data_IF_823328033320
#
_entry.id   IF_823328033320
#
_cell.length_a   1.000
_cell.length_b   1.000
_cell.length_c   1.000
_cell.angle_alpha   90.00
_cell.angle_beta   90.00
_cell.angle_gamma   90.00
#
_symmetry.space_group_name_H-M   'P 1'
#
loop_
_entity.id
_entity.type
_entity.pdbx_description
1 polymer ?
#
# COMPACT_ATOMS: atom_id res chain seq x y z
N UNK A 1 -18.45 9.51 5.10
CA UNK A 1 -16.98 9.29 3.52
C UNK A 1 -18.14 8.59 2.47
N UNK A 2 -19.56 7.99 2.35
CA UNK A 2 -19.85 7.11 1.15
C UNK A 2 -20.30 7.86 -0.19
N UNK A 3 -20.58 9.26 0.55
CA UNK A 3 -21.26 10.41 -0.06
C UNK A 3 -20.80 10.82 -1.37
N UNK A 4 -19.36 10.63 -1.36
CA UNK A 4 -18.25 11.39 -2.62
C UNK A 4 -17.83 9.94 -3.39
N UNK A 5 -18.04 8.97 -3.06
CA UNK A 5 -17.73 7.88 -3.78
C UNK A 5 -17.89 7.49 -5.41
N UNK A 6 -19.59 7.87 -5.62
CA UNK A 6 -19.86 8.35 -6.92
C UNK A 6 -18.97 8.91 -7.77
N UNK A 7 -18.88 10.28 -6.82
CA UNK A 7 -17.65 11.46 -7.70
C UNK A 7 -16.94 11.33 -7.94
N UNK A 8 -15.59 10.87 -6.88
CA UNK A 8 -14.42 10.01 -7.24
C UNK A 8 -13.85 9.26 -7.83
N UNK A 9 -15.20 8.31 -8.18
CA UNK A 9 -15.09 7.31 -9.21
C UNK A 9 -15.27 7.55 -10.96
N UNK A 10 -16.24 8.84 -11.04
CA UNK A 10 -16.63 9.40 -12.16
C UNK A 10 -15.02 10.10 -12.63
N UNK A 11 -14.68 10.85 -11.70
CA UNK A 11 -13.83 11.29 -12.06
C UNK A 11 -12.18 10.82 -12.75
N UNK A 12 -12.14 9.72 -11.93
CA UNK A 12 -11.34 8.41 -12.26
C UNK A 12 -9.89 9.01 -11.96
N UNK A 13 -8.61 8.03 -12.49
CA UNK A 13 -6.97 8.17 -11.66
C UNK A 13 -6.78 9.21 -12.81
N UNK A 14 -6.89 9.42 -13.32
CA UNK A 14 -6.34 10.69 -14.04
C UNK A 14 -6.51 12.04 -14.07
N UNK A 15 -7.65 12.33 -13.10
CA UNK A 15 -7.56 13.93 -12.77
C UNK A 15 -6.48 14.20 -12.10
N UNK A 16 -6.01 15.69 -12.26
CA UNK A 16 -4.73 16.17 -11.69
C UNK A 16 -5.24 16.83 -10.37
N UNK A 17 -6.11 17.00 -10.14
CA UNK A 17 -6.41 17.50 -8.90
C UNK A 17 -6.78 16.69 -7.48
N UNK A 18 -7.52 15.24 -7.80
CA UNK A 18 -7.50 14.28 -7.20
C UNK A 18 -5.35 13.96 -6.89
N UNK A 19 -5.18 13.41 -7.88
CA UNK A 19 -3.73 13.51 -7.49
C UNK A 19 -2.95 14.61 -6.69
N UNK A 20 -2.74 15.80 -6.95
CA UNK A 20 -2.17 16.59 -6.03
C UNK A 20 -2.89 16.44 -4.66
N UNK A 21 -4.30 16.51 -4.19
CA UNK A 21 -5.05 16.40 -3.15
C UNK A 21 -4.09 15.24 -2.83
N UNK A 22 -3.71 13.44 -3.33
CA UNK A 22 -3.42 13.21 -2.64
C UNK A 22 -1.68 13.33 -2.42
N UNK A 23 -0.78 13.84 -2.87
CA UNK A 23 0.18 13.91 -2.61
C UNK A 23 0.59 15.36 -1.44
N UNK A 24 -0.83 16.41 -1.69
CA UNK A 24 -0.66 17.38 -0.87
C UNK A 24 -1.61 17.39 0.26
N UNK A 25 -2.40 16.41 0.54
CA UNK A 25 -3.33 15.76 1.55
C UNK A 25 -2.74 17.05 2.76
N UNK A 26 -4.52 17.66 2.78
CA UNK A 26 -4.21 18.44 4.43
C UNK A 26 -3.98 18.08 5.85
N UNK A 27 -3.34 18.13 6.69
CA UNK A 27 -3.66 17.98 7.85
C UNK A 27 -5.52 17.20 8.35
N UNK A 28 -5.48 16.04 8.96
CA UNK A 28 -6.52 15.69 9.04
C UNK A 28 -7.64 15.39 8.24
N UNK A 29 -7.18 15.08 6.57
CA UNK A 29 -7.61 14.66 5.68
C UNK A 29 -7.17 12.99 5.16
N UNK A 30 -5.99 12.69 6.12
CA UNK A 30 -5.39 11.27 5.53
C UNK A 30 -6.33 10.15 5.37
N UNK A 31 -7.64 9.93 5.94
CA UNK A 31 -8.35 9.09 5.99
C UNK A 31 -9.14 9.34 4.86
N UNK A 32 -9.70 10.29 4.41
CA UNK A 32 -9.95 10.64 3.19
C UNK A 32 -9.31 10.27 1.76
N UNK A 33 -7.93 10.96 1.64
CA UNK A 33 -7.08 10.31 0.70
C UNK A 33 -6.83 8.95 0.83
N UNK A 34 -6.78 8.26 1.74
CA UNK A 34 -6.52 6.52 1.89
C UNK A 34 -8.25 5.96 1.03
N UNK A 35 -9.10 7.12 1.23
CA UNK A 35 -10.55 6.18 0.85
C UNK A 35 -10.19 6.96 -0.69
N UNK A 36 -9.80 7.83 -1.14
CA UNK A 36 -9.77 7.97 -2.43
C UNK A 36 -8.95 7.08 -2.96
N UNK A 37 -7.08 6.90 -2.57
CA UNK A 37 -6.60 5.93 -3.33
C UNK A 37 -7.28 4.43 -3.06
N UNK A 38 -8.23 3.86 -2.51
CA UNK A 38 -8.58 2.50 -2.80
C UNK A 38 -9.67 2.36 -3.83
N UNK A 39 -10.25 3.76 -3.55
CA UNK A 39 -11.78 4.11 -4.60
C UNK A 39 -11.12 3.94 -6.37
N UNK A 40 -9.99 4.90 -6.44
CA UNK A 40 -9.72 5.07 -7.32
C UNK A 40 -9.04 3.28 -8.51
N UNK A 41 -8.52 2.33 -6.98
CA UNK A 41 -7.96 0.99 -7.47
C UNK A 41 -9.27 0.21 -7.22
N UNK A 42 -9.99 0.16 -6.84
CA UNK A 42 -11.20 -1.27 -6.50
C UNK A 42 -11.21 -1.91 -7.64
N UNK A 43 -11.40 -0.93 -9.22
CA UNK A 43 -11.56 -1.69 -10.07
C UNK A 43 -11.15 -1.81 -11.32
N UNK A 44 -9.84 -1.08 -11.29
CA UNK A 44 -8.97 -0.84 -12.27
C UNK A 44 -7.18 -1.09 -11.50
N UNK A 45 -6.16 -1.84 -12.19
CA UNK A 45 -4.81 -1.54 -11.51
C UNK A 45 -4.30 -0.23 -11.54
N UNK A 46 -3.43 0.17 -10.39
CA UNK A 46 -3.31 1.46 -9.95
C UNK A 46 -2.14 1.97 -11.05
N UNK A 47 -2.39 3.31 -11.52
CA UNK A 47 -1.63 4.16 -12.28
C UNK A 47 -0.22 4.73 -11.97
N UNK A 48 1.21 4.43 -12.71
CA UNK A 48 1.94 4.94 -12.30
C UNK A 48 2.01 6.22 -11.68
N UNK A 49 1.00 7.49 -11.56
CA UNK A 49 1.14 8.57 -11.07
C UNK A 49 0.74 8.32 -10.14
N UNK A 50 -0.40 7.66 -9.23
CA UNK A 50 -1.69 7.52 -8.37
C UNK A 50 -0.19 6.49 -7.22
N UNK A 51 0.24 5.49 -8.14
CA UNK A 51 1.74 5.03 -7.03
C UNK A 51 2.44 5.64 -6.28
N UNK A 52 3.27 7.25 -7.44
CA UNK A 52 3.92 7.75 -7.44
C UNK A 52 3.26 8.96 -6.16
N UNK A 53 2.31 9.58 -6.68
CA UNK A 53 1.81 10.56 -5.72
C UNK A 53 1.51 9.69 -4.02
N UNK A 54 1.01 8.86 -3.98
CA UNK A 54 0.91 7.92 -2.75
C UNK A 54 2.05 7.38 -2.13
N UNK A 55 2.84 7.23 -2.67
CA UNK A 55 4.44 7.03 -2.57
C UNK A 55 4.99 7.73 -1.79
N UNK A 56 4.81 9.39 -2.34
CA UNK A 56 5.47 10.56 -1.50
C UNK A 56 4.72 11.19 -0.53
N UNK A 57 3.03 10.98 -0.17
CA UNK A 57 2.11 11.52 0.84
C UNK A 57 2.90 10.06 1.91
N UNK A 58 3.21 8.76 1.69
CA UNK A 58 3.63 8.19 2.58
C UNK A 58 4.85 8.20 3.22
N UNK A 59 5.96 8.91 2.43
CA UNK A 59 7.24 9.10 2.69
C UNK A 59 7.30 10.61 3.59
N UNK A 60 6.37 11.47 3.43
CA UNK A 60 6.15 12.76 4.18
C UNK A 60 5.66 12.51 6.13
N UNK A 61 5.23 10.97 5.62
CA UNK A 61 4.78 10.49 7.34
C UNK A 61 3.32 10.93 7.74
N UNK A 62 2.70 10.89 6.41
CA UNK A 62 1.22 11.60 5.98
C UNK A 62 0.33 11.22 6.62
N UNK A 63 0.45 9.46 6.53
CA UNK A 63 -0.42 8.67 6.19
C UNK A 63 -0.05 7.31 6.22
N UNK A 64 -0.46 6.21 6.84
CA UNK A 64 -0.36 4.79 7.56
C UNK A 64 -0.17 3.60 6.10
N UNK A 65 1.07 3.27 6.51
CA UNK A 65 1.26 2.21 5.44
C UNK A 65 0.30 1.28 4.42
N UNK A 66 -0.89 1.54 5.44
CA UNK A 66 -2.56 0.56 4.75
C UNK A 66 -2.71 1.26 3.36
N UNK A 67 -2.01 2.65 3.58
CA UNK A 67 -2.62 3.32 2.39
C UNK A 67 -1.85 2.63 1.21
N UNK A 68 -0.54 2.15 1.29
CA UNK A 68 0.06 1.71 0.01
C UNK A 68 -0.23 0.32 -0.47
N UNK A 69 -1.31 -0.44 0.25
CA UNK A 69 -2.38 -1.99 -0.03
C UNK A 69 -2.35 -1.51 -1.30
N UNK A 70 -3.53 -0.78 -1.54
CA UNK A 70 -4.03 -0.70 -2.93
C UNK A 70 -3.41 -0.47 -4.14
N UNK A 71 -2.15 0.17 -4.31
CA UNK A 71 -1.22 0.55 -5.18
C UNK A 71 0.09 -0.40 -4.66
N UNK A 72 0.32 -1.51 -3.95
CA UNK A 72 0.98 -2.72 -3.58
C UNK A 72 1.76 -3.02 -5.29
N UNK A 73 1.06 -3.37 -6.12
CA UNK A 73 1.33 -3.77 -7.74
C UNK A 73 1.85 -2.96 -8.56
N UNK A 74 2.20 -1.47 -8.24
CA UNK A 74 2.80 -1.04 -9.03
C UNK A 74 3.68 -0.65 -8.60
N UNK A 75 4.67 -0.80 -7.05
CA UNK A 75 5.65 -0.52 -6.44
C UNK A 75 6.55 -1.77 -6.67
N UNK A 76 8.20 -1.35 -7.09
CA UNK A 76 9.48 -1.81 -7.28
C UNK A 76 9.23 -2.64 -5.85
N UNK A 77 10.44 -4.07 -6.47
CA UNK A 77 10.66 -5.08 -5.22
C UNK A 77 11.39 -4.15 -4.27
N UNK A 78 12.28 -3.17 -4.20
CA UNK A 78 13.21 -2.45 -3.21
C UNK A 78 11.74 -1.79 -2.44
N UNK A 79 10.78 -1.20 -3.08
CA UNK A 79 9.79 -0.27 -2.24
C UNK A 79 9.08 -1.28 -0.98
N UNK A 80 8.75 -2.49 -1.96
CA UNK A 80 7.89 -3.74 -1.00
C UNK A 80 8.45 -4.31 -0.21
N UNK A 81 10.04 -4.43 0.03
CA UNK A 81 10.90 -4.67 0.75
C UNK A 81 10.90 -3.80 2.02
N UNK A 82 11.08 -2.36 1.66
CA UNK A 82 11.20 -1.22 2.77
C UNK A 82 10.42 -1.13 3.34
N UNK A 83 9.06 -1.63 3.00
CA UNK A 83 7.41 -1.22 3.59
C UNK A 83 7.10 -2.79 4.87
N UNK A 84 7.64 -3.80 3.81
CA UNK A 84 7.35 -5.01 4.36
C UNK A 84 7.06 -5.29 6.04
N UNK A 85 8.01 -4.72 6.74
CA UNK A 85 8.35 -4.90 7.90
C UNK A 85 7.22 -3.84 8.88
N UNK A 86 6.71 -2.64 7.86
CA UNK A 86 5.39 -2.17 8.80
C UNK A 86 4.18 -3.08 8.36
N UNK A 87 4.12 -3.78 8.00
CA UNK A 87 2.99 -4.43 8.02
C UNK A 87 3.02 -5.38 9.30
N UNK A 88 4.12 -6.43 8.92
CA UNK A 88 4.29 -7.17 9.95
C UNK A 88 4.87 -7.25 11.38
N UNK A 89 5.54 -6.25 11.45
CA UNK A 89 6.39 -5.60 12.91
C UNK A 89 5.47 -4.72 13.49
N UNK A 90 4.11 -4.38 13.07
CA UNK A 90 3.28 -3.45 13.65
C UNK A 90 2.04 -3.72 13.74
N UNK A 91 1.90 -4.12 15.18
CA UNK A 91 0.21 -4.91 15.47
C UNK A 91 -0.48 -4.09 15.38
N UNK A 92 -1.23 -3.12 15.04
CA UNK A 92 -2.54 -2.39 14.30
C UNK A 92 -2.31 -2.80 12.90
N UNK A 93 -1.26 -3.21 12.10
CA UNK A 93 -1.41 -3.72 11.07
C UNK A 93 -1.60 -4.91 10.59
N UNK A 94 -1.55 -5.69 11.64
CA UNK A 94 -1.37 -7.51 11.67
C UNK A 94 -2.64 -7.82 10.87
N UNK A 95 -3.84 -7.41 10.70
CA UNK A 95 -5.31 -8.08 10.48
C UNK A 95 -5.04 -7.60 8.95
N UNK A 96 -4.05 -6.47 8.38
CA UNK A 96 -4.00 -6.63 6.74
C UNK A 96 -2.91 -7.56 6.43
N UNK A 97 -2.16 -7.81 6.95
CA UNK A 97 -1.06 -8.94 6.50
C UNK A 97 -1.49 -10.08 5.51
N UNK A 98 -2.49 -10.46 5.57
CA UNK A 98 -3.20 -11.65 4.59
C UNK A 98 -3.30 -11.11 3.07
N UNK A 99 -4.22 -9.60 3.48
CA UNK A 99 -4.34 -9.46 2.20
C UNK A 99 -2.74 -8.47 1.31
N UNK A 100 -1.98 -8.13 2.17
CA UNK A 100 -0.32 -7.73 1.41
C UNK A 100 0.09 -8.83 1.10
N UNK A 101 0.00 -10.29 1.66
CA UNK A 101 0.51 -11.44 0.80
C UNK A 101 -0.43 -12.03 -0.27
N UNK A 102 -1.66 -11.74 -0.16
CA UNK A 102 -2.41 -12.13 -1.29
C UNK A 102 -1.80 -11.27 -2.40
N UNK A 103 -2.03 -9.63 -1.89
CA UNK A 103 -1.64 -8.74 -3.16
C UNK A 103 -0.23 -9.22 -4.10
N UNK A 104 1.17 -9.70 -2.64
CA UNK A 104 2.25 -9.92 -3.19
C UNK A 104 2.10 -11.25 -4.05
N UNK A 105 1.89 -11.97 -3.88
CA UNK A 105 1.77 -13.71 -4.71
C UNK A 105 1.09 -13.76 -5.40
N UNK A 106 -0.52 -13.30 -5.59
CA UNK A 106 -1.62 -13.52 -6.36
C UNK A 106 -1.87 -12.17 -7.04
N UNK A 107 -1.50 -10.70 -7.30
CA UNK A 107 -1.57 -9.78 -7.60
C UNK A 107 -0.39 -9.87 -8.84
N UNK A 108 -0.88 -9.33 -9.77
CA UNK A 108 -0.46 -8.47 -11.20
C UNK A 108 0.67 -7.65 -11.43
N UNK A 109 1.71 -6.88 -11.24
CA UNK A 109 2.65 -5.64 -10.92
C UNK A 109 2.24 -5.72 -12.54
N UNK A 110 2.09 -4.16 -12.03
CA UNK A 110 1.55 -3.19 -13.42
C UNK A 110 2.76 -3.07 -14.09
N UNK A 111 3.96 -2.97 -13.63
CA UNK A 111 5.42 -2.80 -14.67
C UNK A 111 5.74 -4.18 -15.51
N UNK A 112 5.18 -5.61 -15.06
CA UNK A 112 6.13 -6.23 -15.72
C UNK A 112 5.00 -7.60 -15.83
N UNK A 113 3.76 -7.30 -15.49
CA UNK A 113 2.59 -8.36 -15.73
C UNK A 113 3.00 -9.97 -15.10
N UNK A 114 4.55 -10.08 -14.17
CA UNK A 114 4.36 -11.24 -13.23
C UNK A 114 3.80 -10.33 -11.74
N UNK A 115 3.76 -11.89 -11.13
CA UNK A 115 3.66 -11.64 -9.27
C UNK A 115 4.95 -10.10 -8.79
N UNK A 116 4.27 -9.66 -8.01
CA UNK A 116 5.23 -8.42 -7.11
C UNK A 116 6.47 -9.02 -6.50
N UNK A 117 5.88 -10.48 -6.12
CA UNK A 117 7.08 -11.39 -5.06
C UNK A 117 6.38 -12.60 -5.20
N UNK A 118 7.40 -13.82 -5.82
CA UNK A 118 7.25 -15.02 -5.36
C UNK A 118 7.07 -15.40 -3.86
N UNK A 119 6.56 -16.51 -3.39
CA UNK A 119 6.42 -17.03 -2.66
C UNK A 119 7.78 -17.33 -1.77
N UNK A 120 8.68 -18.19 -2.80
CA UNK A 120 10.09 -18.21 -2.34
C UNK A 120 10.62 -16.81 -1.70
N UNK A 121 10.31 -16.07 -2.53
CA UNK A 121 11.02 -14.39 -2.46
C UNK A 121 10.82 -14.20 -1.21
N UNK A 122 9.19 -13.94 -0.61
CA UNK A 122 8.47 -13.53 0.11
C UNK A 122 9.26 -14.02 1.36
N UNK A 123 9.38 -15.25 1.69
CA UNK A 123 10.02 -16.27 1.99
C UNK A 123 11.50 -15.64 2.94
N UNK A 124 11.84 -15.45 2.15
CA UNK A 124 13.44 -15.01 2.24
C UNK A 124 13.54 -13.73 2.74
N UNK A 125 12.42 -12.56 2.26
CA UNK A 125 12.05 -11.27 2.58
C UNK A 125 11.94 -11.22 4.36
N UNK A 126 11.36 -12.05 4.48
CA UNK A 126 10.72 -12.10 6.37
C UNK A 126 11.49 -12.27 7.27
N UNK A 127 12.54 -13.91 6.10
CA UNK A 127 13.45 -13.90 7.05
C UNK A 127 14.66 -13.74 7.86
N UNK A 128 14.59 -12.40 6.34
CA UNK A 128 15.76 -10.83 6.46
C UNK A 128 15.17 -10.00 7.37
N UNK A 129 14.17 -9.94 7.82
CA UNK A 129 13.40 -9.03 8.70
C UNK A 129 14.33 -9.05 10.40
N UNK A 130 14.79 -7.69 10.62
CA UNK A 130 15.59 -8.03 12.07
C UNK A 130 14.54 -7.92 13.23
N UNK A 131 14.43 -8.53 14.46
CA UNK A 131 13.14 -7.73 15.17
C UNK A 131 14.30 -7.35 16.15
N UNK A 132 13.56 -6.19 17.04
CA UNK A 132 14.45 -5.31 18.11
C UNK A 132 13.97 -5.98 19.42
N UNK A 133 12.84 -7.23 19.43
CA UNK A 133 12.34 -7.21 20.56
C UNK A 133 11.56 -7.98 20.52
N UNK A 134 11.18 -9.03 21.78
CA UNK A 134 10.28 -10.61 21.60
C UNK A 134 8.85 -10.24 21.10
N UNK A 135 8.17 -9.27 21.08
CA UNK A 135 7.38 -8.53 20.44
C UNK A 135 7.01 -8.41 19.01
N UNK A 136 7.97 -7.75 18.37
CA UNK A 136 8.08 -8.11 17.00
C UNK A 136 8.74 -8.83 16.39
N UNK A 137 9.59 -10.53 17.39
CA UNK A 137 9.39 -11.14 16.96
C UNK A 137 8.21 -12.36 16.96
N UNK A 138 7.40 -12.19 18.31
CA UNK A 138 6.09 -12.49 17.68
C UNK A 138 5.15 -12.28 17.09
N UNK A 139 5.27 -11.11 16.42
CA UNK A 139 4.10 -10.43 15.63
C UNK A 139 4.70 -11.18 14.08
N UNK A 140 5.96 -11.14 14.26
CA UNK A 140 6.55 -11.23 12.80
C UNK A 140 6.23 -13.32 12.47
N UNK A 141 6.02 -14.05 13.56
CA UNK A 141 5.92 -15.19 13.61
C UNK A 141 4.36 -15.74 13.16
N UNK A 142 2.98 -14.49 13.82
CA UNK A 142 1.70 -14.96 13.64
C UNK A 142 1.31 -14.13 12.32
N UNK A 143 2.23 -13.89 11.33
CA UNK A 143 1.88 -13.25 10.04
C UNK A 143 2.13 -14.12 9.09
#
# INVERSE_FOLDING_TARGET
LRAIDGSIKSMGASSVELLEMIENCPPGAETLAARVVHLLTERNPPTRELVYRTSKLYAKGRTDVRTMIPVLTGLDKDQILNILPKYVLVASNQKSVPVVFQKLLAGRSVKTGLHPMGAGELLVALHKIKTANKEEDSLLWQS
#
